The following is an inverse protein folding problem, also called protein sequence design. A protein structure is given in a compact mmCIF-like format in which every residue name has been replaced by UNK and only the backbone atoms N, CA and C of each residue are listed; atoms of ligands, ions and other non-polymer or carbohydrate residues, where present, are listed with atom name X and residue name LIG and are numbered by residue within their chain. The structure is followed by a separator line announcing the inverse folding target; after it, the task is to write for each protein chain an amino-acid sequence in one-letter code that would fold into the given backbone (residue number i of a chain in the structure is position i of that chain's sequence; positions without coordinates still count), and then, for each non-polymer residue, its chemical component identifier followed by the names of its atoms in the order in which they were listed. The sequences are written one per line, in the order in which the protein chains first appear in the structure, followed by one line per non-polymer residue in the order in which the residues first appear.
data_IF_687886389382
#
_entry.id   IF_687886389382
#
_cell.length_a   1.000
_cell.length_b   1.000
_cell.length_c   1.000
_cell.angle_alpha   90.00
_cell.angle_beta   90.00
_cell.angle_gamma   90.00
#
_symmetry.space_group_name_H-M   'P 1'
#
loop_
_entity.id
_entity.type
_entity.pdbx_description
1 polymer ?
#
# COMPACT_ATOMS: atom_id res chain seq x y z
N UNK A 1 -30.07 71.69 23.43
CA UNK A 1 -31.06 71.01 24.63
C UNK A 1 -30.76 69.84 24.54
N UNK A 2 -30.44 69.35 25.66
CA UNK A 2 -31.34 68.35 26.46
C UNK A 2 -32.25 67.27 25.94
N UNK A 3 -31.84 65.78 26.34
CA UNK A 3 -32.26 65.15 27.40
C UNK A 3 -32.13 63.96 26.71
N UNK A 4 -31.22 63.24 27.95
CA UNK A 4 -31.40 61.83 28.67
C UNK A 4 -31.70 61.06 28.28
N UNK A 5 -30.76 59.92 28.42
CA UNK A 5 -30.79 58.59 29.08
C UNK A 5 -31.54 57.65 29.13
N UNK A 6 -31.99 56.34 28.37
CA UNK A 6 -32.60 55.05 29.57
C UNK A 6 -31.57 53.76 28.71
N UNK A 7 -30.97 53.33 29.84
CA UNK A 7 -30.62 51.98 29.95
C UNK A 7 -30.96 51.37 30.40
N UNK A 8 -31.29 49.55 29.42
CA UNK A 8 -32.24 48.83 29.87
C UNK A 8 -31.45 47.94 29.63
N UNK A 9 -30.69 46.98 30.31
CA UNK A 9 -29.59 45.77 30.15
C UNK A 9 -30.98 44.86 30.03
N UNK A 10 -30.65 43.91 28.99
CA UNK A 10 -31.36 42.46 28.56
C UNK A 10 -30.00 41.77 28.81
N UNK A 11 -30.29 40.89 29.80
CA UNK A 11 -29.24 39.39 30.00
C UNK A 11 -30.16 38.05 29.13
N UNK A 12 -29.59 38.40 28.02
CA UNK A 12 -29.68 37.16 26.77
C UNK A 12 -28.94 35.50 27.81
N UNK A 13 -29.66 34.99 28.57
CA UNK A 13 -28.89 33.39 28.79
C UNK A 13 -28.84 32.27 27.56
N UNK A 14 -28.20 32.23 27.00
CA UNK A 14 -27.87 31.63 26.19
C UNK A 14 -27.91 30.16 26.11
N UNK A 15 -28.37 29.62 26.33
CA UNK A 15 -28.66 28.00 26.54
C UNK A 15 -28.17 27.19 25.18
N UNK A 16 -26.89 26.66 26.07
CA UNK A 16 -26.34 25.51 24.82
C UNK A 16 -26.88 24.09 25.10
N UNK A 17 -27.88 23.70 24.43
CA UNK A 17 -28.22 22.46 23.91
C UNK A 17 -26.79 21.74 23.32
N UNK A 18 -26.17 20.89 24.47
CA UNK A 18 -25.01 20.49 24.30
C UNK A 18 -26.56 18.75 24.00
N UNK A 19 -25.88 18.35 22.31
CA UNK A 19 -26.29 16.84 22.09
C UNK A 19 -25.68 16.32 22.60
N UNK A 20 -25.61 15.63 23.97
CA UNK A 20 -24.78 14.22 24.63
C UNK A 20 -25.98 13.29 24.07
N UNK A 21 -25.41 12.71 22.89
CA UNK A 21 -26.15 10.94 23.52
C UNK A 21 -26.44 10.54 24.47
N UNK A 22 -27.40 10.30 25.48
CA UNK A 22 -26.79 9.85 26.95
C UNK A 22 -27.72 8.34 26.73
N UNK A 23 -26.27 7.40 26.70
CA UNK A 23 -26.97 6.56 27.15
C UNK A 23 -27.55 5.90 28.13
N UNK A 24 -28.62 5.04 27.64
CA UNK A 24 -29.40 4.29 28.85
C UNK A 24 -29.17 3.91 29.71
N UNK A 25 -30.11 3.76 31.34
CA UNK A 25 -29.39 3.20 32.57
C UNK A 25 -29.09 1.51 32.09
N UNK A 26 -29.83 1.30 30.92
CA UNK A 26 -29.24 -0.47 30.38
C UNK A 26 -28.00 -0.82 29.92
N UNK A 27 -28.28 0.18 29.21
CA UNK A 27 -27.00 0.35 28.14
C UNK A 27 -25.53 0.55 29.07
N UNK A 28 -25.67 1.27 30.38
CA UNK A 28 -24.33 1.53 30.93
C UNK A 28 -24.21 0.05 31.90
N UNK A 29 -25.38 -0.29 32.23
CA UNK A 29 -25.40 -1.77 32.89
C UNK A 29 -24.73 -2.97 31.98
N UNK A 30 -25.07 -3.12 31.03
CA UNK A 30 -24.62 -3.89 30.08
C UNK A 30 -22.89 -3.82 29.92
N UNK A 31 -22.66 -2.26 30.07
CA UNK A 31 -20.97 -2.07 30.00
C UNK A 31 -20.38 -2.39 31.45
N UNK A 32 -20.83 -2.76 32.50
CA UNK A 32 -20.76 -2.82 33.47
C UNK A 32 -20.72 -3.68 34.14
N UNK A 33 -21.00 -4.30 33.30
CA UNK A 33 -21.00 -6.44 33.79
C UNK A 33 -20.05 -6.47 34.17
N UNK A 34 -18.81 -7.72 34.84
CA UNK A 34 -17.66 -8.18 34.90
C UNK A 34 -17.83 -9.52 34.21
N UNK A 35 -16.93 -9.65 33.29
CA UNK A 35 -17.10 -10.57 32.69
C UNK A 35 -16.71 -11.91 33.22
N UNK A 36 -17.19 -13.30 33.45
CA UNK A 36 -17.06 -14.30 34.70
C UNK A 36 -15.71 -14.79 34.27
N UNK A 37 -14.94 -14.81 35.28
CA UNK A 37 -14.35 -16.03 34.70
C UNK A 37 -14.68 -17.48 35.28
N UNK A 38 -14.54 -18.30 34.65
CA UNK A 38 -14.81 -19.48 34.25
C UNK A 38 -13.98 -20.29 33.65
N UNK A 39 -13.30 -21.57 34.23
CA UNK A 39 -12.96 -22.77 34.33
C UNK A 39 -11.23 -23.02 34.33
N UNK A 40 -10.79 -23.14 35.60
CA UNK A 40 -9.55 -23.77 36.25
C UNK A 40 -9.58 -25.13 35.45
N UNK A 41 -8.16 -24.82 34.03
CA UNK A 41 -7.97 -26.28 33.54
C UNK A 41 -7.35 -27.07 34.58
N UNK A 42 -7.80 -28.48 35.71
CA UNK A 42 -7.01 -29.73 36.01
C UNK A 42 -5.68 -29.82 35.34
N UNK A 43 -4.84 -30.35 35.77
CA UNK A 43 -3.88 -30.72 35.41
C UNK A 43 -3.76 -32.53 34.70
N UNK A 44 -3.58 -32.34 33.70
CA UNK A 44 -3.62 -33.88 33.04
C UNK A 44 -2.57 -34.51 32.64
N UNK A 45 -1.97 -35.71 32.67
CA UNK A 45 -0.69 -36.23 32.79
C UNK A 45 -0.47 -36.39 31.38
N UNK A 46 1.30 -36.55 31.32
CA UNK A 46 1.81 -36.54 29.93
C UNK A 46 1.24 -37.87 28.75
N UNK A 47 0.93 -37.77 27.78
CA UNK A 47 0.71 -38.63 26.71
C UNK A 47 2.20 -38.84 26.02
N UNK A 48 2.51 -40.12 25.36
CA UNK A 48 3.73 -40.30 25.19
C UNK A 48 3.47 -40.07 23.42
N UNK A 49 4.73 -39.79 22.63
CA UNK A 49 5.08 -39.87 21.65
C UNK A 49 4.38 -41.09 20.40
N UNK A 50 3.66 -40.49 19.78
CA UNK A 50 3.09 -41.44 18.80
C UNK A 50 3.37 -41.08 17.45
N UNK A 51 4.20 -41.93 16.83
CA UNK A 51 4.78 -41.49 15.22
C UNK A 51 3.98 -41.61 14.09
N UNK A 52 3.78 -40.26 13.74
CA UNK A 52 3.29 -40.21 12.34
C UNK A 52 3.65 -41.10 11.70
N UNK A 53 2.88 -41.61 10.54
CA UNK A 53 3.40 -42.47 9.48
C UNK A 53 4.12 -41.90 8.07
N UNK A 54 5.18 -42.29 7.86
CA UNK A 54 5.83 -42.14 6.72
C UNK A 54 4.99 -42.00 5.62
N UNK A 55 5.30 -41.00 4.96
CA UNK A 55 4.71 -40.55 3.06
C UNK A 55 5.62 -40.81 2.33
N UNK A 56 6.06 -42.29 1.92
CA UNK A 56 7.06 -42.93 0.86
C UNK A 56 6.47 -42.07 -0.42
N UNK A 57 7.53 -41.50 -1.53
CA UNK A 57 6.79 -41.80 -2.59
C UNK A 57 6.11 -40.34 -3.53
N UNK A 58 7.38 -39.37 -3.75
CA UNK A 58 7.74 -38.51 -4.94
C UNK A 58 9.26 -38.81 -5.38
N UNK A 59 9.02 -38.66 -6.46
CA UNK A 59 10.37 -38.98 -7.34
C UNK A 59 11.10 -37.44 -7.34
N UNK A 60 12.22 -37.27 -7.06
CA UNK A 60 13.28 -36.68 -7.37
C UNK A 60 13.22 -35.06 -7.90
N UNK A 61 13.32 -34.67 -6.48
CA UNK A 61 13.80 -32.98 -6.71
C UNK A 61 15.12 -32.95 -6.39
N UNK A 62 15.71 -32.91 -7.39
CA UNK A 62 17.48 -32.99 -7.43
C UNK A 62 17.63 -31.27 -6.36
N UNK A 63 18.88 -31.80 -4.99
CA UNK A 63 18.64 -31.10 -4.00
C UNK A 63 19.24 -29.68 -4.14
N UNK A 64 18.36 -28.74 -3.67
CA UNK A 64 19.50 -27.19 -3.57
C UNK A 64 20.54 -27.61 -2.03
N UNK A 65 21.74 -27.88 -3.36
CA UNK A 65 23.26 -27.47 -2.38
C UNK A 65 22.70 -26.58 -0.95
N UNK A 66 22.86 -27.32 0.08
CA UNK A 66 23.28 -26.39 1.24
C UNK A 66 24.55 -25.20 0.64
N UNK A 67 24.34 -23.94 1.08
CA UNK A 67 25.71 -23.35 0.23
C UNK A 67 26.59 -23.53 1.55
N UNK A 68 27.54 -24.67 1.41
CA UNK A 68 28.70 -24.49 2.76
C UNK A 68 30.10 -23.89 2.06
N UNK A 69 29.88 -22.50 2.20
CA UNK A 69 30.39 -21.46 2.10
C UNK A 69 31.15 -20.86 3.41
N UNK A 70 32.55 -20.50 3.59
CA UNK A 70 33.03 -20.29 5.09
C UNK A 70 31.99 -18.96 5.65
N UNK A 71 31.24 -19.08 7.05
CA UNK A 71 30.85 -18.42 7.34
C UNK A 71 30.61 -16.76 7.33
N UNK A 72 30.24 -16.35 6.47
CA UNK A 72 29.69 -14.62 6.32
C UNK A 72 29.62 -14.28 4.71
N UNK A 73 30.06 -15.00 3.73
CA UNK A 73 30.60 -15.15 2.08
C UNK A 73 28.74 -15.16 1.80
N UNK A 74 27.79 -14.09 1.13
CA UNK A 74 27.43 -14.71 0.14
C UNK A 74 27.26 -15.85 -1.19
N UNK A 75 26.16 -16.61 -1.09
CA UNK A 75 26.62 -17.27 -2.63
C UNK A 75 27.03 -16.34 -3.79
N UNK A 76 27.99 -17.03 -5.15
CA UNK A 76 28.01 -16.30 -5.75
C UNK A 76 26.91 -16.29 -7.11
N UNK A 77 26.46 -15.28 -7.47
CA UNK A 77 24.98 -14.77 -8.20
C UNK A 77 23.97 -14.03 -7.27
N UNK A 78 24.70 -14.32 -5.65
CA UNK A 78 23.69 -13.92 -5.22
C UNK A 78 23.28 -12.42 -4.98
N UNK A 79 22.45 -11.51 -4.81
CA UNK A 79 22.57 -10.07 -4.71
C UNK A 79 22.88 -9.38 -3.34
N UNK A 80 23.77 -9.96 -2.93
CA UNK A 80 24.49 -9.98 -1.24
C UNK A 80 26.38 -10.07 -2.33
N UNK A 81 26.46 -10.63 -3.12
CA UNK A 81 27.84 -11.33 -3.85
C UNK A 81 28.09 -9.51 -3.85
N UNK A 82 28.21 -8.95 -3.94
CA UNK A 82 29.21 -7.46 -4.07
C UNK A 82 29.53 -7.03 -3.14
N UNK A 83 28.75 -7.20 -1.80
CA UNK A 83 30.36 -6.74 -0.18
C UNK A 83 31.14 -7.55 -0.24
N UNK A 84 32.37 -6.80 -0.22
CA UNK A 84 34.13 -7.34 0.39
C UNK A 84 33.87 -7.06 1.92
N UNK A 85 34.28 -7.76 2.70
CA UNK A 85 34.77 -8.05 3.96
C UNK A 85 33.24 -7.87 5.34
N UNK A 86 33.56 -7.95 6.33
CA UNK A 86 32.27 -7.75 7.50
C UNK A 86 32.23 -6.27 7.75
N UNK A 87 31.20 -6.09 8.29
CA UNK A 87 30.74 -5.04 8.85
C UNK A 87 30.34 -5.39 10.13
N UNK A 88 30.61 -4.59 11.21
CA UNK A 88 30.18 -4.44 12.67
C UNK A 88 29.02 -3.50 13.03
N UNK A 89 29.26 -3.08 13.98
CA UNK A 89 27.79 -1.75 14.40
C UNK A 89 28.06 -0.47 14.26
N UNK A 90 27.55 -0.32 12.81
CA UNK A 90 28.13 0.76 12.37
C UNK A 90 26.95 2.14 12.56
N UNK A 91 25.74 1.78 12.60
CA UNK A 91 24.58 2.34 13.08
C UNK A 91 23.80 1.80 14.04
N UNK A 92 22.69 2.83 14.39
CA UNK A 92 21.60 2.28 14.89
C UNK A 92 20.99 1.39 14.15
N UNK A 93 20.33 -0.15 14.98
CA UNK A 93 20.04 -1.52 14.56
C UNK A 93 21.23 -1.87 13.74
N UNK A 94 21.96 -1.54 13.46
CA UNK A 94 23.21 -2.48 12.46
C UNK A 94 23.89 -3.37 13.99
N UNK A 95 24.49 -4.23 13.72
CA UNK A 95 25.40 -4.91 14.32
C UNK A 95 26.21 -5.64 13.29
N UNK A 96 27.70 -6.69 14.44
CA UNK A 96 28.36 -7.43 13.83
C UNK A 96 27.31 -8.35 13.17
N UNK A 97 26.34 -9.25 13.93
CA UNK A 97 25.31 -9.92 13.10
C UNK A 97 24.23 -9.81 11.97
N UNK A 98 23.75 -8.72 12.70
CA UNK A 98 22.17 -8.51 12.27
C UNK A 98 22.28 -7.01 11.53
N UNK A 99 20.87 -6.73 10.43
CA UNK A 99 20.57 -5.42 10.10
C UNK A 99 19.29 -5.63 10.45
N UNK A 100 18.12 -4.55 11.40
CA UNK A 100 17.26 -4.58 11.49
C UNK A 100 16.55 -3.75 10.30
N UNK A 101 15.52 -4.00 10.12
CA UNK A 101 14.43 -3.30 9.31
C UNK A 101 12.84 -3.68 9.67
N UNK A 102 12.73 -2.68 9.81
CA UNK A 102 11.44 -2.18 10.41
C UNK A 102 10.00 -2.47 8.92
N UNK A 103 8.85 -2.69 9.13
CA UNK A 103 7.86 -2.18 8.20
C UNK A 103 6.31 -1.77 9.35
N UNK A 104 5.71 -0.79 8.99
CA UNK A 104 4.22 -0.07 9.20
C UNK A 104 3.72 -0.72 8.45
N UNK A 105 2.56 -1.25 8.84
CA UNK A 105 1.26 -1.32 7.45
C UNK A 105 0.12 -1.13 8.32
N UNK A 106 -0.61 -0.82 7.70
CA UNK A 106 -2.12 -0.66 7.92
C UNK A 106 -2.78 -2.46 7.68
N UNK A 107 -2.49 -3.06 8.84
CA UNK A 107 -3.20 -4.19 9.46
C UNK A 107 -4.72 -4.07 9.99
N UNK A 108 -4.59 -3.36 11.54
CA UNK A 108 -5.96 -3.38 11.73
C UNK A 108 -6.53 -2.16 11.20
N UNK A 109 -7.73 -1.70 12.70
CA UNK A 109 -8.45 -0.42 12.68
C UNK A 109 -9.68 -0.34 11.61
N UNK A 110 -10.01 0.84 10.99
CA UNK A 110 -11.39 0.94 10.14
C UNK A 110 -11.50 0.34 8.89
N UNK A 111 -10.37 0.53 8.18
CA UNK A 111 -10.21 -1.05 7.22
C UNK A 111 -9.42 -1.63 7.54
N UNK A 112 -9.78 -2.94 8.02
CA UNK A 112 -8.93 -4.21 8.95
C UNK A 112 -8.20 -4.99 6.99
N UNK A 113 -7.27 -4.95 7.16
CA UNK A 113 -6.30 -5.70 6.22
C UNK A 113 -5.47 -5.00 5.16
N UNK A 114 -6.22 -3.13 5.27
CA UNK A 114 -5.83 -2.88 3.61
C UNK A 114 -4.81 -3.03 3.43
N UNK A 115 -3.32 -2.94 4.18
CA UNK A 115 -2.21 -3.50 3.67
C UNK A 115 -1.51 -4.27 4.22
N UNK A 116 -2.06 -4.79 4.76
CA UNK A 116 -1.42 -6.33 5.23
C UNK A 116 -0.35 -7.13 4.49
N UNK A 117 -0.96 -7.33 3.40
CA UNK A 117 0.32 -7.49 1.85
C UNK A 117 1.69 -6.61 2.11
N UNK A 118 1.54 -6.06 2.34
CA UNK A 118 2.53 -5.09 2.06
C UNK A 118 3.89 -5.60 2.99
N UNK A 119 3.14 -5.81 4.77
CA UNK A 119 3.76 -6.58 5.52
C UNK A 119 4.20 -8.44 5.16
N UNK A 120 2.99 -8.95 4.98
CA UNK A 120 3.51 -10.30 4.20
C UNK A 120 4.52 -10.40 3.29
N UNK A 121 4.69 -9.66 2.18
CA UNK A 121 5.50 -9.64 1.45
C UNK A 121 7.24 -9.49 1.71
N UNK A 122 7.33 -7.93 2.80
CA UNK A 122 8.49 -7.68 3.23
C UNK A 122 9.29 -8.60 4.22
N UNK A 123 8.38 -9.75 5.34
CA UNK A 123 8.79 -10.89 5.54
C UNK A 123 8.95 -11.81 4.68
N UNK A 124 8.16 -11.96 3.58
CA UNK A 124 8.64 -12.80 2.50
C UNK A 124 9.76 -12.94 1.89
N UNK A 125 10.33 -11.89 1.78
CA UNK A 125 11.65 -10.96 1.46
C UNK A 125 12.62 -11.00 2.06
N UNK A 126 12.94 -10.95 3.42
CA UNK A 126 13.54 -11.64 4.56
C UNK A 126 13.69 -12.87 4.61
N UNK A 127 12.86 -13.65 4.90
CA UNK A 127 12.80 -15.13 5.06
C UNK A 127 14.12 -15.67 3.75
N UNK A 128 12.88 -15.33 2.35
CA UNK A 128 13.98 -15.64 0.78
C UNK A 128 15.54 -15.20 1.25
N UNK A 129 15.55 -14.00 1.88
CA UNK A 129 16.89 -13.32 1.43
C UNK A 129 17.96 -14.17 2.25
N UNK A 130 17.22 -14.33 3.95
CA UNK A 130 18.77 -15.15 4.94
C UNK A 130 18.67 -16.40 4.55
N UNK A 131 17.36 -16.95 3.70
CA UNK A 131 17.48 -18.64 3.47
C UNK A 131 18.73 -18.88 2.39
N UNK A 132 18.03 -17.86 1.00
CA UNK A 132 19.27 -18.32 -0.02
C UNK A 132 20.06 -17.55 -0.49
N UNK A 133 20.32 -16.01 -0.18
CA UNK A 133 20.86 -15.44 -0.38
C UNK A 133 22.20 -14.49 0.65
N UNK A 134 22.23 -15.30 1.17
CA UNK A 134 23.32 -14.98 2.51
C UNK A 134 22.98 -13.83 3.43
N UNK A 135 24.38 -12.75 3.90
CA UNK A 135 24.37 -12.17 4.48
C UNK A 135 24.81 -10.49 3.56
N UNK A 136 24.48 -9.82 4.42
CA UNK A 136 24.63 -8.11 3.77
C UNK A 136 25.82 -7.96 4.24
N UNK A 137 27.70 -8.38 3.92
CA UNK A 137 28.30 -7.82 4.82
C UNK A 137 28.37 -8.81 5.96
N UNK A 138 28.47 -9.81 5.88
CA UNK A 138 28.40 -10.92 7.40
C UNK A 138 26.86 -10.59 8.39
N UNK A 139 25.83 -9.94 7.92
CA UNK A 139 24.91 -9.42 8.60
C UNK A 139 23.85 -9.68 8.23
N UNK A 140 22.78 -10.88 8.60
CA UNK A 140 21.70 -11.05 8.39
C UNK A 140 20.54 -9.58 8.54
N UNK A 141 19.23 -10.38 7.75
CA UNK A 141 18.10 -9.19 7.70
C UNK A 141 17.38 -9.82 9.20
N UNK A 142 16.75 -8.61 10.40
CA UNK A 142 15.88 -9.11 11.00
C UNK A 142 15.13 -7.99 10.80
N UNK A 143 13.59 -8.29 10.91
CA UNK A 143 12.51 -7.66 10.92
C UNK A 143 11.69 -8.07 12.01
N UNK A 144 11.08 -6.45 12.20
CA UNK A 144 10.14 -6.01 13.03
C UNK A 144 8.66 -5.02 12.43
N UNK A 145 7.94 -5.55 12.84
CA UNK A 145 6.73 -5.32 11.97
C UNK A 145 5.76 -4.39 12.92
N UNK A 146 5.32 -3.36 12.78
CA UNK A 146 4.04 -2.51 13.16
C UNK A 146 2.79 -1.87 12.39
N UNK A 147 1.85 -2.19 13.30
CA UNK A 147 0.32 -2.05 12.56
C UNK A 147 0.08 -0.53 13.09
N UNK A 148 0.15 0.48 11.64
CA UNK A 148 -0.43 2.07 11.53
C UNK A 148 -1.71 1.93 11.93
N UNK A 149 -2.62 0.82 12.06
CA UNK A 149 -4.16 0.81 12.41
C UNK A 149 -4.94 1.83 11.70
N UNK A 150 -4.48 2.12 10.21
CA UNK A 150 -5.29 2.81 9.49
C UNK A 150 -5.37 4.32 9.89
N UNK A 151 -4.36 4.78 10.93
CA UNK A 151 -4.47 6.13 11.69
C UNK A 151 -3.07 6.76 11.57
N UNK A 152 -3.39 8.04 11.12
CA UNK A 152 -1.88 8.76 11.57
C UNK A 152 -1.56 9.33 12.58
N UNK A 153 -1.90 8.86 14.03
CA UNK A 153 -1.11 8.83 15.38
C UNK A 153 -0.71 7.27 15.23
N UNK A 154 -1.15 6.71 15.13
CA UNK A 154 -0.88 5.00 15.02
C UNK A 154 0.15 5.01 13.84
N UNK A 155 0.65 5.31 12.64
CA UNK A 155 1.41 5.66 12.02
C UNK A 155 2.68 6.43 12.77
N UNK A 156 2.32 7.82 13.33
CA UNK A 156 3.52 8.39 14.20
C UNK A 156 4.44 7.69 15.28
N UNK A 157 3.37 7.02 16.03
CA UNK A 157 3.48 5.73 17.06
C UNK A 157 4.79 5.02 16.74
N UNK A 158 4.34 4.08 15.46
CA UNK A 158 4.84 3.21 14.74
C UNK A 158 6.28 3.66 14.60
N UNK A 159 6.58 4.86 13.80
CA UNK A 159 7.52 5.31 13.38
C UNK A 159 8.32 5.81 14.43
N UNK A 160 7.80 6.02 15.54
CA UNK A 160 8.57 6.62 16.46
C UNK A 160 9.53 5.39 17.18
N UNK A 161 9.00 4.10 17.73
CA UNK A 161 9.38 3.03 18.05
C UNK A 161 10.43 2.73 17.09
N UNK A 162 9.65 2.31 15.36
CA UNK A 162 11.60 1.94 14.80
C UNK A 162 12.22 2.90 14.93
N UNK A 163 12.38 4.40 14.65
CA UNK A 163 13.77 5.11 15.18
C UNK A 163 14.34 4.51 16.29
N UNK A 164 13.82 3.78 17.25
CA UNK A 164 14.63 3.24 18.14
C UNK A 164 15.19 2.41 18.29
N UNK A 165 14.67 1.40 17.07
CA UNK A 165 14.79 -0.22 16.97
C UNK A 165 15.79 -0.93 15.73
N UNK A 166 15.33 0.12 14.74
CA UNK A 166 15.59 -0.15 13.31
C UNK A 166 16.99 0.52 12.42
N UNK A 167 17.46 0.27 11.79
CA UNK A 167 18.52 0.82 11.05
C UNK A 167 17.37 1.74 9.90
N UNK A 168 16.58 0.99 9.06
CA UNK A 168 15.82 1.62 8.08
C UNK A 168 14.19 0.95 8.44
N UNK A 169 13.48 2.04 7.37
CA UNK A 169 11.84 1.14 7.08
C UNK A 169 12.02 0.66 5.75
N UNK A 170 11.36 -0.48 5.77
CA UNK A 170 11.37 -1.20 4.65
C UNK A 170 10.04 -1.78 3.96
N UNK A 171 9.79 -1.66 3.20
CA UNK A 171 7.95 -1.87 2.28
C UNK A 171 7.36 -1.37 2.74
N UNK A 172 7.32 -0.57 3.63
CA UNK A 172 5.80 -0.11 4.51
C UNK A 172 4.93 0.80 3.61
N UNK A 173 3.43 0.52 4.02
CA UNK A 173 2.24 0.88 3.24
C UNK A 173 1.57 1.67 4.60
N UNK A 174 1.04 2.52 3.82
CA UNK A 174 -0.31 3.43 5.47
C UNK A 174 -0.83 4.86 4.95
N UNK A 175 -2.47 4.33 5.16
CA UNK A 175 -3.42 5.18 4.15
C UNK A 175 -2.94 6.74 4.76
N UNK A 176 -2.47 6.77 6.45
CA UNK A 176 -2.32 7.93 6.69
C UNK A 176 -0.88 8.27 7.01
N UNK A 177 -0.06 7.98 6.05
CA UNK A 177 1.42 7.93 6.24
C UNK A 177 2.15 9.21 6.38
N UNK A 178 1.16 10.79 6.54
CA UNK A 178 2.00 11.58 6.63
C UNK A 178 2.52 12.08 8.21
N UNK A 179 1.77 11.05 9.27
CA UNK A 179 1.72 10.79 11.15
C UNK A 179 3.25 10.64 11.12
N UNK A 180 3.84 9.47 10.18
CA UNK A 180 4.82 9.57 10.51
C UNK A 180 6.35 10.33 10.13
N UNK A 181 5.51 10.83 9.49
CA UNK A 181 6.72 11.63 8.31
C UNK A 181 7.87 12.43 9.43
N UNK A 182 7.04 13.41 9.82
CA UNK A 182 7.75 14.56 10.92
C UNK A 182 9.07 13.27 12.17
N UNK A 183 8.49 12.26 12.96
CA UNK A 183 9.10 11.50 13.63
C UNK A 183 10.69 10.86 12.23
N UNK A 184 9.96 10.19 11.22
CA UNK A 184 10.96 9.58 10.39
C UNK A 184 12.13 10.59 10.15
N UNK A 185 12.24 11.57 9.68
CA UNK A 185 12.79 13.13 9.10
C UNK A 185 13.64 13.07 10.57
N UNK A 186 13.43 13.43 11.86
CA UNK A 186 13.59 13.82 12.75
C UNK A 186 14.84 13.01 13.08
N UNK A 187 14.63 11.51 13.34
CA UNK A 187 15.47 10.45 13.86
C UNK A 187 16.46 10.14 12.66
N UNK A 188 16.25 10.84 11.32
CA UNK A 188 16.59 10.26 9.94
C UNK A 188 16.69 9.08 9.46
N UNK A 189 15.80 8.38 9.64
CA UNK A 189 15.70 6.80 9.60
C UNK A 189 15.66 7.05 8.02
N UNK A 190 16.26 6.21 7.19
CA UNK A 190 16.01 5.69 6.14
C UNK A 190 14.68 4.87 5.50
N UNK A 191 13.64 5.59 4.71
CA UNK A 191 12.15 5.02 4.49
C UNK A 191 12.31 4.42 3.44
N UNK A 192 12.66 3.17 3.13
CA UNK A 192 11.86 2.71 1.82
C UNK A 192 10.86 2.11 1.67
N UNK A 193 9.64 2.58 1.23
CA UNK A 193 8.55 2.67 1.54
C UNK A 193 8.33 1.55 -0.14
N UNK A 194 7.03 0.62 0.63
CA UNK A 194 5.95 0.28 -0.98
C UNK A 194 5.52 1.34 -2.04
N UNK A 195 4.96 2.25 -1.13
CA UNK A 195 4.16 3.70 -2.04
C UNK A 195 4.48 4.99 -0.86
N UNK A 196 4.81 5.72 -1.41
CA UNK A 196 4.18 7.17 -0.41
C UNK A 196 3.33 7.53 -0.93
N UNK A 197 2.12 7.59 0.28
CA UNK A 197 0.44 7.86 -0.28
C UNK A 197 0.14 8.79 -0.06
N UNK A 198 0.95 10.01 0.42
CA UNK A 198 0.11 11.46 1.01
C UNK A 198 1.59 12.26 0.63
N UNK A 199 1.32 13.62 0.02
CA UNK A 199 2.13 14.26 -0.41
C UNK A 199 3.06 14.78 0.61
N UNK A 200 3.02 15.21 1.54
CA UNK A 200 3.34 15.03 3.16
C UNK A 200 4.65 14.24 3.38
N UNK A 201 3.73 12.84 3.51
CA UNK A 201 5.49 12.09 3.35
C UNK A 201 6.52 12.12 2.40
N UNK A 202 5.62 12.35 1.17
CA UNK A 202 6.64 12.46 0.07
C UNK A 202 7.55 13.48 0.50
N UNK A 203 7.11 14.45 0.35
CA UNK A 203 8.51 15.38 0.47
C UNK A 203 9.49 15.30 1.84
N UNK A 204 8.96 14.57 3.11
CA UNK A 204 10.28 14.03 3.63
C UNK A 204 11.78 13.84 3.16
N UNK A 205 12.19 14.11 3.48
CA UNK A 205 14.25 14.14 3.05
C UNK A 205 14.70 12.48 2.91
N UNK A 206 13.88 11.77 4.36
CA UNK A 206 14.22 10.63 4.36
C UNK A 206 13.13 9.17 3.65
N UNK A 207 12.54 9.49 2.82
CA UNK A 207 11.17 9.13 2.60
C UNK A 207 10.87 8.40 1.09
N UNK A 208 11.41 7.02 0.43
CA UNK A 208 11.62 6.67 -0.79
C UNK A 208 10.52 6.16 -1.24
N UNK A 209 9.42 6.29 -1.70
CA UNK A 209 8.18 5.10 -2.06
C UNK A 209 8.88 4.49 -3.09
N UNK A 210 8.90 3.24 -3.32
CA UNK A 210 9.36 2.45 -4.84
C UNK A 210 8.43 2.49 -5.70
N UNK A 211 6.86 2.12 -5.47
CA UNK A 211 5.90 3.06 -6.05
C UNK A 211 6.11 4.67 -6.03
N UNK A 212 6.93 4.92 -6.98
CA UNK A 212 7.14 6.34 -6.95
C UNK A 212 5.88 7.18 -7.51
N UNK A 213 5.53 7.76 -6.80
CA UNK A 213 3.99 8.66 -6.95
C UNK A 213 4.11 10.15 -6.30
N UNK A 214 4.35 10.86 -7.44
CA UNK A 214 4.31 12.52 -6.67
C UNK A 214 3.07 12.99 -7.07
N UNK A 215 2.51 13.55 -6.25
CA UNK A 215 0.79 13.40 -6.10
C UNK A 215 0.73 14.68 -7.31
N UNK A 216 1.12 15.73 -7.51
CA UNK A 216 1.08 16.72 -8.61
C UNK A 216 1.28 16.07 -10.16
N UNK A 217 2.18 14.97 -10.25
CA UNK A 217 2.59 14.81 -11.05
C UNK A 217 1.42 13.38 -11.86
N UNK A 218 1.00 13.05 -12.48
CA UNK A 218 0.36 12.05 -13.26
C UNK A 218 1.13 11.34 -14.98
N UNK A 219 1.02 10.33 -14.98
CA UNK A 219 1.64 10.25 -16.37
C UNK A 219 0.01 10.62 -17.17
N UNK A 220 0.50 10.52 -18.58
CA UNK A 220 -0.73 10.71 -19.58
C UNK A 220 -0.74 9.08 -20.10
N UNK A 221 -0.03 8.49 -19.86
CA UNK A 221 0.00 7.26 -20.33
C UNK A 221 -1.14 6.42 -19.66
N UNK A 222 -1.86 6.54 -18.20
CA UNK A 222 -3.36 6.47 -18.04
C UNK A 222 -4.63 6.85 -18.77
N UNK A 223 -4.79 7.97 -18.79
CA UNK A 223 -5.74 8.79 -19.57
C UNK A 223 -6.08 8.15 -20.94
N UNK A 224 -4.56 8.39 -21.78
CA UNK A 224 -4.47 7.89 -23.37
C UNK A 224 -4.68 6.51 -23.32
N UNK A 225 -4.19 5.29 -22.59
CA UNK A 225 -4.83 4.19 -22.90
C UNK A 225 -6.25 4.18 -22.22
N UNK A 226 -7.17 4.57 -21.64
CA UNK A 226 -8.24 4.50 -21.64
C UNK A 226 -9.36 5.50 -22.46
N UNK A 227 -8.76 6.78 -22.85
CA UNK A 227 -8.86 6.68 -23.80
C UNK A 227 -9.11 5.78 -25.35
N UNK A 228 -8.16 5.52 -25.45
CA UNK A 228 -7.67 4.34 -26.68
C UNK A 228 -8.35 2.90 -26.57
N UNK A 229 -9.08 2.95 -24.74
CA UNK A 229 -9.29 1.69 -25.42
C UNK A 229 -11.18 2.33 -25.41
N UNK A 230 -11.90 3.04 -24.76
CA UNK A 230 -13.43 3.35 -24.94
C UNK A 230 -12.92 4.87 -25.47
N UNK A 231 -13.00 5.43 -26.33
CA UNK A 231 -12.94 6.43 -27.14
C UNK A 231 -14.10 7.65 -27.54
N UNK A 232 -15.46 7.08 -26.89
CA UNK A 232 -16.88 7.37 -27.31
C UNK A 232 -17.14 8.17 -26.01
N UNK A 233 -16.17 7.69 -24.96
CA UNK A 233 -16.89 8.00 -23.28
C UNK A 233 -16.16 9.32 -22.69
N UNK A 234 -15.41 9.59 -23.66
CA UNK A 234 -14.32 10.97 -22.96
C UNK A 234 -14.72 12.03 -22.20
N UNK A 235 -15.95 12.34 -23.45
CA UNK A 235 -16.72 13.65 -23.09
C UNK A 235 -17.75 13.24 -21.97
N UNK A 236 -17.82 12.05 -21.28
CA UNK A 236 -18.91 11.72 -20.76
C UNK A 236 -18.39 11.03 -19.21
N UNK A 237 -17.33 11.36 -18.73
CA UNK A 237 -16.82 10.93 -17.38
C UNK A 237 -17.17 11.16 -16.01
N UNK A 238 -16.93 10.11 -15.17
CA UNK A 238 -17.56 10.27 -14.02
C UNK A 238 -16.14 9.88 -12.78
N UNK A 239 -16.06 11.22 -12.05
CA UNK A 239 -14.87 11.09 -10.81
C UNK A 239 -15.45 10.95 -9.60
N UNK A 240 -15.49 9.75 -8.82
CA UNK A 240 -15.88 9.42 -7.58
C UNK A 240 -15.02 9.17 -6.66
N UNK A 241 -14.55 9.23 -5.38
CA UNK A 241 -13.44 9.18 -4.73
C UNK A 241 -13.74 9.01 -3.02
N UNK A 242 -13.07 8.21 -2.42
CA UNK A 242 -13.33 8.14 -0.66
C UNK A 242 -12.93 9.68 -0.31
N UNK A 243 -13.50 10.42 0.70
CA UNK A 243 -13.94 11.41 1.04
C UNK A 243 -12.35 11.04 2.73
N UNK A 244 -11.05 11.05 2.13
CA UNK A 244 -9.83 11.07 2.58
C UNK A 244 -9.07 11.21 2.29
N UNK A 245 -7.96 12.17 2.69
CA UNK A 245 -6.98 12.85 2.77
C UNK A 245 -6.08 12.65 0.81
N UNK A 246 -6.04 11.49 1.47
CA UNK A 246 -4.67 10.63 0.41
C UNK A 246 -5.49 10.64 -0.85
N UNK A 247 -6.80 9.97 -1.11
CA UNK A 247 -7.76 9.55 -2.03
C UNK A 247 -8.17 10.57 -2.83
N UNK A 248 -8.48 12.05 -1.68
CA UNK A 248 -9.06 13.24 -2.37
C UNK A 248 -7.97 14.31 -2.88
N UNK A 249 -6.56 13.87 -2.66
CA UNK A 249 -5.25 14.24 -3.21
C UNK A 249 -5.29 13.61 -4.78
N UNK A 250 -5.46 12.54 -4.91
CA UNK A 250 -4.77 11.79 -5.82
C UNK A 250 -5.65 11.79 -6.83
N UNK A 251 -7.46 11.92 -6.49
CA UNK A 251 -8.68 11.73 -7.22
C UNK A 251 -8.59 13.24 -8.47
N UNK A 252 -8.51 14.34 -7.44
CA UNK A 252 -8.37 15.63 -7.70
C UNK A 252 -7.27 15.93 -9.14
N UNK A 253 -5.90 15.17 -8.35
CA UNK A 253 -4.99 15.06 -9.62
C UNK A 253 -5.00 14.49 -11.18
N UNK A 254 -5.65 13.08 -10.90
CA UNK A 254 -5.98 12.10 -11.94
C UNK A 254 -6.99 13.22 -12.47
N UNK A 255 -7.73 13.46 -12.04
CA UNK A 255 -9.03 14.24 -13.05
C UNK A 255 -8.35 15.60 -13.70
N UNK A 256 -7.75 16.12 -13.10
CA UNK A 256 -6.76 17.23 -13.60
C UNK A 256 -6.32 16.52 -15.00
N UNK A 257 -5.06 15.70 -14.50
CA UNK A 257 -4.27 15.06 -15.82
C UNK A 257 -5.83 14.78 -16.82
N UNK A 258 -6.48 13.84 -16.78
CA UNK A 258 -7.05 13.40 -17.61
C UNK A 258 -8.10 14.42 -18.56
N UNK A 259 -8.32 15.64 -17.65
CA UNK A 259 -9.15 16.71 -18.29
C UNK A 259 -8.05 17.32 -19.22
N UNK A 260 -6.91 17.62 -18.89
CA UNK A 260 -5.55 17.75 -20.05
C UNK A 260 -5.33 16.80 -21.28
N UNK A 261 -5.82 15.85 -21.29
CA UNK A 261 -6.13 15.19 -22.48
C UNK A 261 -7.34 14.51 -22.92
N UNK A 262 -7.96 15.71 -22.94
CA UNK A 262 -9.67 15.68 -23.37
C UNK A 262 -10.84 15.43 -22.84
N UNK A 263 -10.98 14.92 -21.16
CA UNK A 263 -11.63 14.30 -20.61
C UNK A 263 -12.51 15.37 -20.19
N UNK A 264 -13.80 15.53 -20.06
CA UNK A 264 -15.25 16.00 -19.69
C UNK A 264 -15.82 15.58 -18.07
N UNK A 265 -15.49 15.58 -17.33
CA UNK A 265 -16.02 15.05 -15.88
C UNK A 265 -17.62 15.97 -16.53
N UNK A 266 -18.95 15.25 -16.05
CA UNK A 266 -20.26 15.64 -16.15
C UNK A 266 -20.75 15.07 -14.47
N UNK A 267 -19.83 14.51 -13.91
CA UNK A 267 -20.39 14.13 -12.08
C UNK A 267 -18.74 14.22 -11.48
N UNK A 268 -19.00 14.96 -10.64
CA UNK A 268 -17.74 14.63 -9.83
C UNK A 268 -17.99 14.79 -8.08
N UNK A 269 -17.46 13.55 -7.33
CA UNK A 269 -18.20 13.47 -5.82
C UNK A 269 -17.49 13.11 -4.77
N UNK A 270 -17.15 13.15 -3.41
CA UNK A 270 -16.34 12.75 -2.52
C UNK A 270 -17.80 11.82 -2.00
N UNK A 271 -17.28 10.43 -1.36
CA UNK A 271 -18.11 9.75 -0.64
C UNK A 271 -17.59 9.59 0.23
N UNK A 272 -18.20 9.81 1.76
CA UNK A 272 -17.82 9.43 2.78
C UNK A 272 -17.59 8.38 3.43
N UNK A 273 -16.81 8.31 4.48
CA UNK A 273 -16.23 6.62 4.61
C UNK A 273 -17.58 5.99 5.61
N UNK A 274 -18.24 7.05 6.22
CA UNK A 274 -19.46 6.18 6.88
C UNK A 274 -20.53 6.35 6.06
N UNK A 275 -20.55 6.77 4.81
CA UNK A 275 -21.43 6.39 3.90
C UNK A 275 -22.22 4.76 3.51
N UNK A 276 -23.37 4.36 3.75
CA UNK A 276 -24.32 2.91 3.33
C UNK A 276 -24.52 2.84 2.58
N UNK A 277 -25.12 3.96 1.74
CA UNK A 277 -26.19 4.47 0.72
C UNK A 277 -25.58 4.93 -0.16
N UNK A 278 -24.95 4.02 -1.27
CA UNK A 278 -24.83 4.59 -2.78
C UNK A 278 -25.80 4.86 -3.20
N UNK A 279 -26.93 4.95 -3.29
CA UNK A 279 -27.71 4.68 -4.34
C UNK A 279 -28.03 6.07 -5.14
N UNK A 280 -27.90 7.37 -4.42
CA UNK A 280 -28.40 8.54 -4.35
C UNK A 280 -27.01 8.89 -5.97
N UNK A 281 -25.59 8.82 -5.66
CA UNK A 281 -24.80 8.57 -6.41
C UNK A 281 -25.11 7.74 -7.82
N UNK A 282 -25.59 6.65 -7.47
CA UNK A 282 -25.66 6.30 -8.90
C UNK A 282 -26.89 6.61 -9.85
N UNK A 283 -27.45 7.17 -9.07
CA UNK A 283 -29.11 8.14 -9.04
C UNK A 283 -27.99 9.31 -10.13
N UNK A 284 -26.98 10.32 -9.67
CA UNK A 284 -26.45 11.21 -10.48
C UNK A 284 -26.12 10.29 -11.75
N UNK A 285 -25.04 9.17 -11.52
CA UNK A 285 -24.39 8.93 -12.57
C UNK A 285 -24.96 8.49 -13.70
N UNK A 286 -26.25 7.94 -13.36
CA UNK A 286 -27.58 7.95 -14.44
C UNK A 286 -27.81 9.45 -15.31
N UNK A 287 -28.37 9.97 -14.04
CA UNK A 287 -29.20 11.29 -14.59
C UNK A 287 -27.98 12.43 -15.69
N UNK A 288 -26.79 12.37 -15.22
CA UNK A 288 -25.81 13.10 -15.87
C UNK A 288 -25.07 12.51 -17.15
N UNK A 289 -25.47 10.83 -17.28
CA UNK A 289 -25.04 10.03 -18.41
C UNK A 289 -23.66 9.81 -18.11
N UNK A 290 -23.28 9.55 -17.30
CA UNK A 290 -22.00 9.25 -17.43
C UNK A 290 -21.93 7.78 -17.77
N UNK A 291 -20.24 7.43 -19.06
CA UNK A 291 -19.89 6.49 -19.77
C UNK A 291 -18.82 5.64 -19.18
N UNK A 292 -18.19 6.71 -18.43
CA UNK A 292 -16.95 6.00 -17.98
C UNK A 292 -17.18 7.01 -16.46
N UNK A 293 -16.42 5.44 -15.64
CA UNK A 293 -16.67 6.14 -14.20
C UNK A 293 -15.19 5.72 -13.13
N UNK A 294 -14.46 6.81 -13.00
CA UNK A 294 -13.45 6.84 -12.39
C UNK A 294 -13.27 6.37 -10.78
N UNK A 295 -12.61 6.08 -10.22
CA UNK A 295 -12.53 5.53 -8.88
C UNK A 295 -11.69 5.62 -7.93
N UNK A 296 -11.40 6.49 -6.97
CA UNK A 296 -10.13 6.76 -5.61
C UNK A 296 -10.24 6.76 -4.84
N UNK A 297 -9.96 5.47 -3.98
CA UNK A 297 -10.48 5.07 -2.61
C UNK A 297 -10.14 3.43 -2.51
N UNK A 298 -10.16 2.78 -0.66
CA UNK A 298 -10.33 1.35 -1.06
C UNK A 298 -11.47 0.30 -1.85
N UNK A 299 -10.38 -0.41 -2.11
CA UNK A 299 -11.65 -1.61 -2.70
C UNK A 299 -12.60 -1.89 -2.44
N UNK A 300 -13.44 -2.17 -1.06
CA UNK A 300 -14.41 -2.40 -0.85
C UNK A 300 -15.52 -1.34 -0.70
N UNK A 301 -15.18 -0.09 -1.33
CA UNK A 301 -16.23 0.79 -1.00
C UNK A 301 -16.16 0.66 -2.53
N UNK A 302 -15.37 0.01 -3.49
CA UNK A 302 -15.69 0.41 -5.26
C UNK A 302 -16.42 -0.80 -5.63
N UNK A 303 -16.69 -1.83 -4.47
CA UNK A 303 -17.33 -3.02 -4.63
C UNK A 303 -19.04 -2.51 -3.88
N UNK A 304 -18.73 -2.05 -2.77
CA UNK A 304 -20.48 -1.12 -2.84
C UNK A 304 -20.95 -0.31 -4.13
N UNK A 305 -20.09 0.11 -4.45
CA UNK A 305 -20.71 1.35 -5.34
C UNK A 305 -20.64 0.88 -6.15
N UNK A 306 -20.07 -0.43 -7.41
CA UNK A 306 -20.66 -1.35 -8.42
C UNK A 306 -21.55 -2.02 -7.90
N UNK A 307 -21.92 -2.59 -7.09
CA UNK A 307 -23.25 -3.23 -6.56
C UNK A 307 -24.69 -2.12 -6.01
N UNK A 308 -24.74 -1.10 -5.96
CA UNK A 308 -25.43 -0.04 -6.00
C UNK A 308 -25.62 -0.19 -7.61
N UNK A 309 -24.55 0.15 -8.10
CA UNK A 309 -24.64 0.46 -9.89
C UNK A 309 -25.58 -0.72 -10.83
N UNK A 310 -25.36 -2.07 -9.97
CA UNK A 310 -26.11 -3.13 -10.62
C UNK A 310 -27.42 -3.18 -9.97
N UNK A 311 -28.08 -2.77 -8.78
CA UNK A 311 -29.19 -3.35 -8.33
C UNK A 311 -29.83 -1.81 -8.78
N UNK A 312 -29.38 -0.58 -9.72
CA UNK A 312 -30.24 0.17 -10.37
C UNK A 312 -30.43 0.01 -11.28
N UNK A 313 -29.51 -0.98 -12.24
CA UNK A 313 -29.41 -0.99 -14.04
C UNK A 313 -28.92 -0.27 -14.47
N UNK A 314 -27.52 0.17 -13.63
CA UNK A 314 -26.50 1.01 -14.54
C UNK A 314 -25.47 0.48 -14.75
N UNK A 315 -24.72 0.23 -15.88
CA UNK A 315 -23.39 -0.16 -16.23
C UNK A 315 -22.57 0.29 -17.31
N UNK A 316 -21.48 1.25 -16.58
CA UNK A 316 -20.54 2.12 -17.41
C UNK A 316 -19.83 1.31 -18.15
N UNK A 317 -19.52 1.77 -19.50
CA UNK A 317 -18.90 1.34 -21.10
C UNK A 317 -17.32 1.09 -19.92
N UNK A 318 -16.99 1.67 -18.72
CA UNK A 318 -15.70 1.48 -17.86
C UNK A 318 -15.92 2.21 -16.46
N UNK A 319 -15.41 0.98 -15.75
CA UNK A 319 -15.66 1.94 -14.18
C UNK A 319 -13.82 1.52 -13.90
N UNK A 320 -13.00 2.16 -13.78
CA UNK A 320 -11.59 2.73 -13.97
C UNK A 320 -10.99 2.91 -12.73
N UNK A 321 -10.18 1.83 -12.03
CA UNK A 321 -10.11 2.30 -10.64
C UNK A 321 -8.84 2.26 -10.09
N UNK A 322 -8.17 2.23 -9.29
CA UNK A 322 -6.71 1.95 -8.70
C UNK A 322 -6.22 0.81 -8.55
N UNK A 323 -4.69 0.06 -8.09
CA UNK A 323 -4.39 -0.48 -7.94
C UNK A 323 -4.79 -1.45 -6.92
N UNK A 324 -5.81 -0.79 -5.65
CA UNK A 324 -6.48 -1.83 -4.59
C UNK A 324 -7.08 -2.66 -5.22
N UNK A 325 -7.94 -2.74 -6.26
CA UNK A 325 -8.82 -3.62 -6.78
C UNK A 325 -8.16 -5.03 -7.39
N UNK A 326 -6.54 -4.62 -7.65
CA UNK A 326 -6.00 -5.39 -8.70
C UNK A 326 -5.76 -6.89 -7.45
N UNK A 327 -6.44 -7.19 -6.63
CA UNK A 327 -7.08 -8.10 -5.62
C UNK A 327 -8.18 -9.22 -5.82
N UNK A 328 -7.93 -10.64 -5.38
CA UNK A 328 -8.16 -11.46 -5.28
C UNK A 328 -9.82 -11.53 -4.52
N UNK A 329 -9.48 -10.94 -3.25
CA UNK A 329 -10.62 -10.37 -2.19
C UNK A 329 -11.47 -9.58 -2.98
N UNK A 330 -11.48 -8.38 -3.88
CA UNK A 330 -12.09 -7.37 -4.38
C UNK A 330 -13.16 -8.77 -5.46
N UNK A 331 -12.81 -9.70 -6.30
CA UNK A 331 -13.30 -10.24 -7.11
C UNK A 331 -14.01 -11.14 -6.53
N UNK A 332 -13.91 -11.71 -5.34
CA UNK A 332 -14.63 -12.98 -4.35
C UNK A 332 -15.77 -11.69 -4.29
N UNK A 333 -14.98 -10.46 -3.07
CA UNK A 333 -16.73 -9.52 -2.93
C UNK A 333 -17.15 -8.95 -3.22
N UNK A 334 -17.04 -8.67 -4.73
CA UNK A 334 -17.83 -8.10 -5.78
C UNK A 334 -18.45 -9.43 -6.59
N UNK A 335 -18.01 -10.47 -7.27
CA UNK A 335 -18.78 -11.49 -7.70
C UNK A 335 -18.54 -10.58 -9.23
N UNK A 336 -20.13 -10.85 -9.61
CA UNK A 336 -20.63 -10.23 -11.24
C UNK A 336 -20.58 -8.74 -11.20
N UNK A 337 -21.16 -7.86 -9.90
CA UNK A 337 -21.13 -6.53 -9.54
C UNK A 337 -19.67 -5.81 -10.28
N UNK A 338 -18.52 -6.56 -10.20
CA UNK A 338 -17.35 -5.87 -10.71
C UNK A 338 -16.61 -6.30 -12.22
N UNK A 339 -17.54 -7.20 -12.15
CA UNK A 339 -17.06 -7.56 -13.69
C UNK A 339 -17.03 -6.17 -14.77
N UNK A 340 -15.98 -5.97 -15.72
CA UNK A 340 -15.70 -5.31 -16.41
C UNK A 340 -14.87 -3.71 -15.47
N UNK A 341 -14.47 -4.03 -14.66
CA UNK A 341 -13.51 -3.41 -14.01
C UNK A 341 -12.16 -2.98 -14.07
N UNK A 342 -11.90 -1.70 -14.78
CA UNK A 342 -10.47 -1.59 -15.35
C UNK A 342 -9.58 -0.85 -14.64
N UNK A 343 -8.30 -1.56 -14.30
CA UNK A 343 -7.26 -1.06 -13.36
C UNK A 343 -6.25 -0.64 -14.10
N UNK A 344 -5.38 0.51 -13.67
CA UNK A 344 -4.41 0.62 -14.21
C UNK A 344 -3.06 0.30 -13.01
N UNK A 345 -1.99 -0.07 -13.81
CA UNK A 345 -0.82 -0.80 -12.62
C UNK A 345 0.92 -0.10 -13.79
N UNK A 346 1.41 -0.63 -12.34
CA UNK A 346 2.74 -0.10 -13.04
C UNK A 346 3.33 -1.45 -12.58
N UNK A 347 3.08 -2.32 -11.90
CA UNK A 347 3.84 -3.36 -11.69
C UNK A 347 3.04 -4.67 -12.84
N UNK A 348 4.18 -5.43 -13.14
CA UNK A 348 3.65 -7.09 -14.22
C UNK A 348 2.49 -7.41 -13.58
N UNK A 349 1.51 -7.98 -14.27
CA UNK A 349 0.39 -8.58 -14.30
C UNK A 349 0.82 -9.94 -13.54
N UNK A 350 -0.23 -10.34 -12.64
CA UNK A 350 -0.19 -11.94 -12.12
C UNK A 350 -0.51 -12.84 -12.84
N UNK A 351 -0.95 -12.41 -14.20
CA UNK A 351 -1.37 -13.55 -15.15
C UNK A 351 -0.15 -13.72 -15.90
N UNK A 352 0.88 -13.03 -15.97
CA UNK A 352 2.03 -12.73 -16.74
C UNK A 352 2.90 -13.41 -16.13
N UNK A 353 3.89 -14.95 -16.86
CA UNK A 353 5.34 -15.01 -16.58
C UNK A 353 6.56 -14.25 -15.93
N UNK A 354 6.96 -13.77 -14.74
CA UNK A 354 7.87 -13.32 -14.24
C UNK A 354 8.11 -13.85 -12.91
N UNK A 355 9.86 -13.90 -13.31
CA UNK A 355 10.71 -14.66 -12.19
C UNK A 355 10.84 -14.05 -11.09
N UNK A 356 10.95 -12.70 -10.60
CA UNK A 356 10.99 -12.01 -9.72
C UNK A 356 9.30 -12.25 -9.46
N UNK A 357 8.54 -11.81 -10.09
CA UNK A 357 6.69 -12.38 -9.24
C UNK A 357 6.77 -13.87 -8.75
N UNK A 358 7.10 -14.75 -9.64
CA UNK A 358 7.14 -16.18 -8.73
C UNK A 358 8.23 -16.79 -8.14
N UNK A 359 8.74 -15.78 -7.89
CA UNK A 359 9.60 -15.75 -6.12
C UNK A 359 9.11 -15.22 -5.40
N UNK A 360 8.42 -14.13 -5.34
CA UNK A 360 7.35 -13.34 -4.41
C UNK A 360 6.42 -14.28 -3.74
N UNK A 361 5.49 -14.95 -5.27
CA UNK A 361 4.29 -15.66 -5.00
C UNK A 361 4.72 -16.96 -3.77
N UNK A 362 6.18 -17.84 -4.56
CA UNK A 362 6.39 -18.60 -3.87
C UNK A 362 6.91 -19.02 -2.22
N UNK A 363 7.00 -17.47 -1.96
CA UNK A 363 7.81 -17.33 -0.42
C UNK A 363 6.89 -16.78 0.40
N UNK A 364 5.90 -15.71 -0.38
CA UNK A 364 4.98 -15.87 0.08
C UNK A 364 3.96 -16.83 0.79
N UNK A 365 3.40 -17.93 0.08
CA UNK A 365 3.00 -18.84 0.25
C UNK A 365 3.70 -19.57 1.51
N UNK A 366 5.21 -19.66 1.25
CA UNK A 366 6.06 -20.32 3.00
C UNK A 366 5.33 -19.74 4.32
N UNK A 367 5.59 -18.55 4.12
CA UNK A 367 5.35 -17.62 5.34
C UNK A 367 3.94 -17.51 5.79
N UNK A 368 3.34 -16.90 5.07
CA UNK A 368 1.88 -16.55 4.83
C UNK A 368 1.07 -17.43 4.29
N UNK A 369 0.68 -18.93 4.74
CA UNK A 369 -0.22 -19.41 3.96
C UNK A 369 -1.74 -18.94 4.17
N UNK A 370 -2.13 -18.78 2.24
CA UNK A 370 -3.74 -18.40 2.81
C UNK A 370 -3.08 -17.00 1.91
N UNK A 371 -2.32 -16.32 1.93
CA UNK A 371 -1.91 -15.04 1.79
C UNK A 371 -2.19 -14.87 0.05
N UNK A 372 -3.02 -13.67 -0.37
CA UNK A 372 -3.01 -13.29 -1.38
C UNK A 372 -2.16 -12.46 -1.79
N UNK A 373 -1.24 -12.93 -3.22
CA UNK A 373 -0.35 -11.66 -3.59
C UNK A 373 -1.16 -10.76 -4.50
N UNK A 374 -0.38 -9.18 -4.08
CA UNK A 374 -0.78 -8.14 -4.36
C UNK A 374 0.04 -7.29 -5.00
N UNK A 375 -0.76 -6.26 -5.62
CA UNK A 375 0.43 -4.67 -5.73
C UNK A 375 1.25 -4.31 -5.28
N UNK A 376 0.77 -4.18 -4.11
CA UNK A 376 1.41 -3.56 -2.97
C UNK A 376 2.40 -4.85 -2.09
N UNK A 377 2.16 -5.22 -2.15
CA UNK A 377 2.73 -6.61 -1.78
C UNK A 377 4.10 -6.86 -2.92
N UNK A 378 4.08 -6.41 -4.30
CA UNK A 378 4.92 -6.86 -5.31
C UNK A 378 5.91 -5.52 -4.79
N UNK A 379 5.39 -4.17 -4.79
CA UNK A 379 6.26 -3.07 -4.28
C UNK A 379 7.23 -2.99 -2.79
N UNK A 380 6.11 -3.85 -1.97
CA UNK A 380 7.44 -3.83 -0.49
C UNK A 380 8.47 -4.98 -0.97
N UNK A 381 8.08 -5.80 -1.72
CA UNK A 381 9.20 -6.93 -2.41
C UNK A 381 9.87 -6.04 -2.64
N UNK A 382 9.56 -5.40 -3.73
CA UNK A 382 10.83 -4.65 -4.87
C UNK A 382 11.79 -3.57 -3.53
N UNK A 383 10.95 -3.04 -2.61
CA UNK A 383 11.62 -1.63 -1.94
C UNK A 383 12.53 -2.72 -1.25
N UNK A 384 12.38 -3.85 -0.05
CA UNK A 384 13.23 -4.76 0.05
C UNK A 384 14.56 -5.11 -0.67
N UNK A 385 14.53 -5.72 -1.90
CA UNK A 385 15.41 -5.67 -2.81
C UNK A 385 16.33 -4.54 -3.25
N UNK A 386 15.21 -3.65 -3.28
CA UNK A 386 16.19 -2.34 -3.37
C UNK A 386 17.03 -1.32 -2.12
N UNK A 387 16.64 -2.09 -0.89
CA UNK A 387 17.23 -1.76 0.27
C UNK A 387 18.51 -2.94 0.13
N UNK A 388 18.60 -4.08 0.02
CA UNK A 388 19.53 -5.16 0.17
C UNK A 388 20.68 -5.03 -0.96
N UNK A 389 20.16 -4.19 -2.33
CA UNK A 389 21.08 -3.87 -3.32
C UNK A 389 21.92 -2.48 -2.76
N UNK A 390 21.42 -1.46 -1.95
CA UNK A 390 21.53 -0.31 -1.73
C UNK A 390 22.48 -0.68 -0.50
N UNK A 391 22.24 -1.33 0.31
CA UNK A 391 23.04 -1.35 1.56
C UNK A 391 24.42 -2.43 1.22
N UNK A 392 24.47 -2.87 0.00
CA UNK A 392 25.31 -3.84 -0.48
C UNK A 392 26.74 -3.20 -1.16
N UNK A 393 26.31 -2.34 -2.17
CA UNK A 393 26.51 -0.45 -2.63
C UNK A 393 27.10 -0.34 -1.46
N UNK A 394 26.70 0.35 -0.39
CA UNK A 394 27.32 1.07 0.85
C UNK A 394 28.01 0.43 1.33
N UNK A 395 28.11 -1.20 1.10
CA UNK A 395 28.95 -1.94 1.84
C UNK A 395 29.74 -1.82 3.39
N UNK A 396 30.59 -2.32 4.06
CA UNK A 396 30.83 -2.71 5.58
C UNK A 396 30.55 -1.71 6.55
N UNK A 397 30.71 -0.29 6.27
CA UNK A 397 30.46 1.25 6.79
C UNK A 397 29.17 1.53 6.72
N UNK A 398 28.01 0.54 6.96
CA UNK A 398 26.66 1.00 6.42
C UNK A 398 26.26 1.75 7.58
N UNK A 399 25.75 3.11 7.10
CA UNK A 399 24.93 4.04 8.36
C UNK A 399 23.84 4.67 7.23
N UNK A 400 22.77 5.23 8.11
CA UNK A 400 21.72 5.69 8.05
C UNK A 400 21.76 6.89 6.61
N UNK A 401 22.92 7.78 7.02
CA UNK A 401 23.53 8.84 5.91
C UNK A 401 23.90 8.30 5.07
N UNK A 402 24.75 7.35 4.72
CA UNK A 402 25.22 6.38 3.79
C UNK A 402 24.24 5.99 2.44
N UNK A 403 23.44 5.23 3.43
CA UNK A 403 22.04 4.45 2.84
C UNK A 403 21.06 5.56 1.87
N UNK A 404 20.80 6.72 2.59
CA UNK A 404 20.20 7.93 2.06
C UNK A 404 20.51 8.63 0.82
N UNK A 405 21.97 8.79 1.34
CA UNK A 405 22.77 9.28 -0.18
C UNK A 405 22.79 8.71 -1.59
N UNK A 406 22.77 7.09 -0.93
CA UNK A 406 23.10 5.53 -2.24
C UNK A 406 21.22 5.92 -2.88
N UNK A 407 20.30 5.89 -1.75
CA UNK A 407 18.68 6.25 -2.34
C UNK A 407 18.86 7.20 -3.52
N UNK A 408 18.97 8.48 -2.88
CA UNK A 408 19.28 9.81 -3.96
C UNK A 408 19.41 9.21 -5.53
N UNK A 409 20.60 8.60 -5.66
CA UNK A 409 20.77 8.17 -6.82
C UNK A 409 20.33 6.83 -7.89
N UNK A 410 19.07 6.91 -7.21
CA UNK A 410 18.48 5.66 -7.81
C UNK A 410 17.02 6.07 -8.60
N UNK A 411 17.59 5.75 -9.93
CA UNK A 411 16.77 6.17 -11.15
C UNK A 411 16.23 4.58 -12.16
N UNK A 412 15.38 5.00 -12.61
CA UNK A 412 14.92 3.53 -13.55
C UNK A 412 14.92 2.43 -13.21
N UNK A 413 14.61 2.50 -11.72
CA UNK A 413 14.58 1.21 -10.79
C UNK A 413 13.30 -0.24 -11.43
N UNK A 414 13.63 -0.98 -11.49
CA UNK A 414 12.68 -2.03 -12.29
C UNK A 414 12.42 -3.07 -11.29
N UNK A 415 13.16 -3.18 -10.30
CA UNK A 415 13.21 -4.90 -9.40
C UNK A 415 13.39 -5.83 -10.19
N UNK A 416 14.41 -6.25 -11.28
CA UNK A 416 14.30 -6.79 -12.23
C UNK A 416 13.06 -7.23 -13.18
N UNK A 417 12.36 -6.35 -13.58
CA UNK A 417 11.29 -6.30 -14.64
C UNK A 417 9.95 -6.59 -13.78
N UNK A 418 10.15 -6.72 -12.60
CA UNK A 418 8.51 -6.82 -11.79
C UNK A 418 7.90 -5.56 -11.90
N UNK A 419 8.47 -4.60 -11.76
CA UNK A 419 7.91 -3.39 -11.78
C UNK A 419 8.11 -1.97 -13.03
N UNK A 420 7.54 -1.05 -13.42
CA UNK A 420 7.76 -0.32 -14.75
C UNK A 420 9.10 0.40 -14.33
N UNK A 421 9.65 1.30 -14.73
CA UNK A 421 10.51 1.67 -14.46
C UNK A 421 10.27 2.86 -13.59
N UNK A 422 10.71 2.84 -12.24
CA UNK A 422 10.78 3.78 -11.17
C UNK A 422 11.87 4.74 -10.82
N UNK A 423 11.63 6.44 -10.45
CA UNK A 423 12.43 7.22 -10.56
C UNK A 423 12.57 7.32 -8.67
N UNK A 424 13.02 6.24 -7.66
CA UNK A 424 13.12 6.37 -6.42
C UNK A 424 13.68 7.50 -5.68
N UNK A 425 14.63 7.47 -6.44
CA UNK A 425 15.84 8.65 -6.13
C UNK A 425 15.07 10.28 -6.47
N UNK A 426 14.28 10.65 -7.11
CA UNK A 426 14.17 11.29 -7.77
C UNK A 426 12.60 11.65 -7.08
N UNK A 427 12.13 10.64 -6.91
CA UNK A 427 10.65 10.88 -5.93
C UNK A 427 9.70 10.98 -6.96
N UNK A 428 9.88 11.08 -8.24
CA UNK A 428 8.99 10.74 -9.53
C UNK A 428 7.84 10.07 -9.98
N UNK A 429 6.65 10.48 -10.07
CA UNK A 429 6.03 9.63 -10.19
C UNK A 429 6.44 8.43 -11.72
N UNK A 430 6.21 7.38 -11.98
CA UNK A 430 6.29 6.38 -12.85
C UNK A 430 6.27 7.33 -14.59
N UNK A 431 6.22 7.35 -15.05
CA UNK A 431 5.32 7.56 -16.34
C UNK A 431 4.68 6.31 -17.24
N UNK A 432 5.00 5.20 -16.91
CA UNK A 432 4.68 3.84 -17.31
C UNK A 432 3.81 3.62 -16.91
N UNK A 433 2.76 2.48 -17.13
CA UNK A 433 1.85 1.92 -17.11
C UNK A 433 1.13 1.07 -17.93
N UNK A 434 0.49 -0.16 -17.21
CA UNK A 434 -0.45 -0.96 -18.08
C UNK A 434 -2.39 -0.63 -17.56
N UNK A 435 -3.09 -1.19 -18.51
CA UNK A 435 -4.55 -1.31 -17.72
C UNK A 435 -4.83 -2.85 -17.72
N UNK A 436 -4.89 -3.12 -16.96
CA UNK A 436 -5.76 -4.67 -17.26
C UNK A 436 -7.50 -4.64 -16.68
N UNK A 437 -8.30 -5.56 -17.04
CA UNK A 437 -9.81 -5.91 -17.44
C UNK A 437 -10.05 -7.08 -16.54
N UNK A 438 -11.08 -6.85 -15.81
CA UNK A 438 -11.43 -7.95 -15.13
C UNK A 438 -12.85 -8.52 -15.91
N UNK A 439 -12.79 -9.79 -16.07
CA UNK A 439 -13.95 -10.46 -17.17
C UNK A 439 -13.73 -11.61 -16.66
N UNK A 440 -15.13 -11.61 -16.50
CA UNK A 440 -15.32 -13.21 -15.78
C UNK A 440 -14.73 -14.33 -14.94
N UNK A 441 -14.66 -12.87 -14.06
CA UNK A 441 -13.60 -13.19 -12.75
C UNK A 441 -12.25 -13.48 -12.54
N UNK A 442 -11.68 -13.00 -14.24
CA UNK A 442 -10.51 -13.19 -14.40
C UNK A 442 -9.96 -11.91 -14.74
N UNK A 443 -8.51 -11.28 -14.47
CA UNK A 443 -7.87 -10.45 -14.78
C UNK A 443 -7.22 -10.74 -16.02
N UNK A 444 -7.73 -9.69 -17.23
CA UNK A 444 -6.46 -9.66 -18.24
C UNK A 444 -6.18 -8.47 -18.89
N UNK A 445 -5.00 -8.08 -19.14
CA UNK A 445 -4.32 -7.05 -20.51
C UNK A 445 -5.43 -6.71 -20.83
N UNK A 446 -5.76 -5.06 -20.70
CA UNK A 446 -6.54 -4.63 -21.80
C UNK A 446 -5.14 -3.57 -22.52
N UNK A 447 -4.47 -2.98 -22.13
CA UNK A 447 -3.19 -2.29 -22.96
C UNK A 447 -2.15 -2.07 -21.93
N UNK A 448 -1.04 -1.97 -22.82
CA UNK A 448 -0.90 -2.38 -24.23
C UNK A 448 -0.53 -4.05 -24.21
N UNK A 449 -0.18 -4.47 -25.33
CA UNK A 449 -0.49 -5.96 -25.75
C UNK A 449 0.63 -6.53 -24.72
N UNK A 450 1.97 -5.72 -24.42
CA UNK A 450 2.51 -6.58 -23.81
C UNK A 450 3.76 -5.16 -22.72
N UNK A 451 4.42 -5.25 -21.35
CA UNK A 451 5.36 -4.47 -20.77
C UNK A 451 4.21 -3.28 -20.53
N UNK A 452 4.68 -2.01 -20.56
CA UNK A 452 4.16 -0.71 -20.16
C UNK A 452 4.16 0.35 -21.24
N UNK A 453 2.62 0.68 -21.50
CA UNK A 453 2.73 2.11 -21.80
C UNK A 453 3.14 3.65 -21.45
N UNK A 454 4.25 3.88 -21.63
CA UNK A 454 5.14 5.34 -21.44
C UNK A 454 4.46 6.48 -22.12
N UNK A 455 3.89 7.36 -21.09
CA UNK A 455 3.40 8.92 -21.41
C UNK A 455 5.22 10.07 -20.92
N UNK A 456 4.29 11.32 -21.08
CA UNK A 456 4.58 12.22 -20.33
C UNK A 456 4.34 12.49 -19.06
N UNK A 457 4.71 13.27 -18.32
CA UNK A 457 4.44 13.55 -16.75
C UNK A 457 3.33 14.89 -17.29
N UNK A 458 2.52 14.73 -16.67
CA UNK A 458 1.57 16.04 -16.40
C UNK A 458 1.47 16.74 -14.84
N UNK A 459 2.15 18.14 -14.83
CA UNK A 459 1.84 18.51 -13.44
C UNK A 459 0.68 19.19 -13.58
N UNK A 460 -0.38 18.50 -12.48
CA UNK A 460 -1.83 19.36 -12.38
C UNK A 460 -1.85 20.35 -11.17
N UNK A 461 -0.45 20.93 -10.84
CA UNK A 461 -0.56 21.63 -9.23
C UNK A 461 -1.60 21.12 -8.32
N UNK A 462 -1.83 20.05 -8.31
CA UNK A 462 -2.14 19.34 -7.06
C UNK A 462 -1.89 18.99 -5.65
N UNK A 463 -1.97 19.46 -4.24
CA UNK A 463 -0.36 19.10 -2.91
C UNK A 463 0.93 20.06 -3.32
N UNK A 464 0.72 21.09 -4.01
CA UNK A 464 2.00 21.46 -4.53
C UNK A 464 2.47 22.49 -3.25
#
# INVERSE_FOLDING_TARGET
MRCRTALVALVAAVLIAGCGSRLTDEQRAALAAPRGAGAEAQPGTPVEDGAAPGLDGVPGSTGAANPTGPAGQAPPGSIASGCTGTGGATDKGVTAGDITIANISDVSGPVPGLFQSAQQATKAFVEYFNATQGAICGRKLKLVSYDSRTDSGGDQQATAQACEQAFALVGSMSAFDQGGGPAAAGCGIPDLRASSVTAQRQRTAVSFGVASNQVNLVSSAGPDLVKASYPDTVGKAAFLYLNADASAQNARSMQKAAEQRGFTFVYTQAIDIADVNYAPYVAQLKEKGARVVYWIGSAQYAVRLQQAMRQQGYTPDAFVTDPTAYDPQYVRQGGAAVDGTVVFTNATLFEEANAQQKLYRDWLARVAPGAAPSYFGMFAWAAAALFVKTAVKVGPQLTRKAMLDALRGVHDYTADGLVAPQDVGGKRTSACMALVRLKGGTWSRLGPASGFSCGSLIDTGVGG
#
